data_IF_920982340111
#
_entry.id   IF_920982340111
#
_cell.length_a   1.000
_cell.length_b   1.000
_cell.length_c   1.000
_cell.angle_alpha   90.00
_cell.angle_beta   90.00
_cell.angle_gamma   90.00
#
_symmetry.space_group_name_H-M   'P 1'
#
loop_
_entity.id
_entity.type
_entity.pdbx_description
1 polymer ?
#
# COMPACT_ATOMS: atom_id res chain seq x y z
N UNK A 1 20.35 -0.50 10.62
CA UNK A 1 19.26 -0.44 9.90
C UNK A 1 18.07 0.31 10.55
N UNK A 2 17.72 1.26 10.00
CA UNK A 2 16.34 1.95 10.14
C UNK A 2 15.60 1.76 9.32
N UNK A 3 14.52 2.06 9.39
CA UNK A 3 12.90 1.74 8.28
C UNK A 3 11.95 2.85 9.06
N UNK A 4 11.68 3.75 8.26
CA UNK A 4 10.28 4.65 8.38
C UNK A 4 9.35 3.83 7.62
N UNK A 5 8.21 3.44 8.78
CA UNK A 5 7.24 3.10 8.43
C UNK A 5 6.05 4.21 8.15
N UNK A 6 5.18 4.25 7.07
CA UNK A 6 3.88 5.51 6.55
C UNK A 6 3.05 4.32 6.47
N UNK A 7 1.37 5.12 6.92
CA UNK A 7 0.14 4.27 6.94
C UNK A 7 -0.47 4.58 5.38
N UNK A 8 -0.96 5.19 5.34
CA UNK A 8 -1.65 5.89 3.88
C UNK A 8 -1.18 6.64 3.60
N UNK A 9 -0.58 7.00 2.53
CA UNK A 9 0.67 7.94 2.08
C UNK A 9 -0.69 9.41 1.09
N UNK A 10 -1.68 8.62 0.29
CA UNK A 10 -2.66 9.54 -0.58
C UNK A 10 -1.63 10.25 -1.23
N UNK A 11 -0.86 9.73 -1.71
CA UNK A 11 0.20 10.56 -3.07
C UNK A 11 0.72 11.50 -2.20
N UNK A 12 0.94 11.79 -1.68
CA UNK A 12 1.99 12.91 -0.71
C UNK A 12 3.44 12.56 -0.49
N UNK A 13 4.30 11.97 -1.43
CA UNK A 13 5.44 11.40 -2.10
C UNK A 13 6.06 13.18 -1.21
N UNK A 14 6.28 13.94 -1.60
CA UNK A 14 6.99 15.27 -1.70
C UNK A 14 6.74 15.29 -0.13
N UNK A 15 6.13 15.47 0.73
CA UNK A 15 5.76 15.72 2.13
C UNK A 15 6.36 14.81 3.17
N UNK A 16 6.56 13.39 3.00
CA UNK A 16 7.17 12.25 3.48
C UNK A 16 8.34 12.60 3.19
N UNK A 17 8.99 12.25 2.25
CA UNK A 17 10.28 12.26 1.93
C UNK A 17 10.90 13.83 2.41
N UNK A 18 10.56 14.82 2.52
CA UNK A 18 11.05 16.03 3.05
C UNK A 18 10.95 15.91 4.73
N UNK A 19 10.09 15.26 5.12
CA UNK A 19 9.65 14.63 7.02
C UNK A 19 10.90 13.96 7.45
N UNK A 20 11.27 12.95 5.84
CA UNK A 20 12.15 12.04 6.67
C UNK A 20 13.32 12.69 6.58
N UNK A 21 13.66 13.65 5.40
CA UNK A 21 15.17 14.79 5.28
C UNK A 21 15.41 14.99 6.58
N UNK A 22 14.09 15.74 7.46
CA UNK A 22 14.10 16.31 8.56
C UNK A 22 14.54 15.81 9.67
N UNK A 23 13.83 14.57 9.76
CA UNK A 23 14.02 13.47 11.13
C UNK A 23 15.65 13.07 11.03
N UNK A 24 16.06 13.20 9.99
CA UNK A 24 17.58 12.38 9.40
C UNK A 24 18.55 13.83 9.85
N UNK A 25 18.76 15.15 9.29
CA UNK A 25 18.87 16.29 10.15
C UNK A 25 18.85 16.16 11.69
N UNK A 26 18.04 16.29 12.15
CA UNK A 26 17.31 16.60 13.82
C UNK A 26 18.11 15.55 14.43
N UNK A 27 18.33 14.22 14.01
CA UNK A 27 18.75 13.01 15.33
C UNK A 27 19.82 12.90 14.24
N UNK A 28 20.97 13.58 13.54
CA UNK A 28 22.16 13.03 12.79
C UNK A 28 21.77 11.43 12.72
N UNK A 29 20.94 10.89 11.61
CA UNK A 29 21.02 9.60 11.80
C UNK A 29 20.77 9.47 9.88
N UNK A 30 20.51 7.92 9.71
CA UNK A 30 20.45 7.99 8.08
C UNK A 30 19.06 7.02 8.30
N UNK A 31 17.65 6.91 7.34
CA UNK A 31 16.66 5.73 7.46
C UNK A 31 17.09 5.16 6.26
N UNK A 32 17.18 3.84 6.16
CA UNK A 32 17.68 2.93 5.34
C UNK A 32 16.42 2.66 4.27
N UNK A 33 15.54 2.68 4.58
CA UNK A 33 14.30 1.99 4.00
C UNK A 33 12.89 2.67 4.30
N UNK A 34 11.88 3.63 3.68
CA UNK A 34 10.97 3.67 3.73
C UNK A 34 9.58 2.76 3.15
N UNK A 35 8.95 2.10 4.09
CA UNK A 35 7.84 1.37 4.19
C UNK A 35 6.36 1.79 3.91
N UNK A 36 5.71 1.64 2.68
CA UNK A 36 4.40 2.07 2.55
C UNK A 36 3.42 1.25 3.01
N UNK A 37 2.54 1.52 3.61
CA UNK A 37 1.12 0.35 3.76
C UNK A 37 -0.15 0.32 2.84
N UNK A 38 -0.10 0.99 1.89
CA UNK A 38 -1.14 1.42 1.13
C UNK A 38 -1.42 3.00 0.76
N UNK A 39 -2.57 2.94 0.14
CA UNK A 39 -3.26 4.06 -0.59
C UNK A 39 -1.76 5.14 -0.97
N UNK A 40 -0.39 4.30 -1.70
CA UNK A 40 0.51 5.25 -1.78
C UNK A 40 0.17 6.27 -3.35
N UNK A 41 -0.77 5.70 -3.76
CA UNK A 41 -1.30 6.78 -5.56
C UNK A 41 -0.36 7.01 -6.65
N UNK A 42 0.19 5.91 -7.00
CA UNK A 42 1.53 5.89 -7.63
C UNK A 42 0.32 6.21 -9.45
N UNK A 43 -0.06 7.27 -9.61
CA UNK A 43 -0.62 8.06 -11.12
C UNK A 43 0.54 8.78 -11.81
N UNK A 44 0.30 7.93 -12.45
CA UNK A 44 2.02 8.38 -13.71
C UNK A 44 1.31 10.49 -14.35
N UNK A 45 -0.13 9.96 -14.88
CA UNK A 45 -0.50 10.97 -15.77
C UNK A 45 -2.25 11.27 -15.31
N UNK A 46 -2.74 12.20 -16.21
CA UNK A 46 -4.63 11.98 -15.82
C UNK A 46 -5.27 11.02 -16.34
N UNK A 47 -4.87 9.87 -17.07
CA UNK A 47 -5.71 9.10 -17.35
C UNK A 47 -5.59 8.18 -16.59
N UNK A 48 -4.30 7.58 -16.06
CA UNK A 48 -4.48 6.91 -14.56
C UNK A 48 -5.61 7.69 -13.58
N UNK A 49 -5.76 8.67 -13.28
CA UNK A 49 -6.66 9.20 -12.74
C UNK A 49 -8.31 8.65 -12.62
N UNK A 50 -8.58 8.34 -14.03
CA UNK A 50 -10.12 7.63 -14.09
C UNK A 50 -9.74 5.42 -13.63
N UNK A 51 -8.76 5.57 -13.25
CA UNK A 51 -8.25 3.98 -12.23
C UNK A 51 -7.93 4.52 -10.85
N UNK A 52 -8.79 5.66 -10.32
CA UNK A 52 -8.95 5.57 -9.04
C UNK A 52 -10.40 5.80 -8.55
N UNK A 53 -10.10 4.83 -7.25
CA UNK A 53 -11.44 4.52 -6.69
C UNK A 53 -11.81 5.61 -5.81
N UNK A 54 -11.74 6.80 -5.97
CA UNK A 54 -12.34 7.95 -5.37
C UNK A 54 -12.87 9.14 -6.30
N UNK A 55 -13.93 9.72 -5.70
CA UNK A 55 -14.96 10.38 -5.78
C UNK A 55 -14.43 11.38 -7.02
N UNK A 56 -14.89 12.22 -8.10
CA UNK A 56 -13.86 12.74 -9.04
C UNK A 56 -13.64 14.13 -8.46
N UNK A 57 -14.79 14.69 -7.54
CA UNK A 57 -14.35 16.18 -6.85
C UNK A 57 -13.38 16.05 -5.56
N UNK A 58 -12.97 14.72 -5.19
CA UNK A 58 -11.66 14.43 -4.30
C UNK A 58 -10.41 13.52 -4.86
N UNK A 59 -10.69 14.09 -6.55
CA UNK A 59 -9.23 12.83 -7.14
C UNK A 59 -7.94 14.06 -7.27
N UNK A 60 -6.88 13.89 -6.64
CA UNK A 60 -6.05 14.81 -7.00
C UNK A 60 -4.80 13.85 -7.58
N UNK A 61 -4.32 14.76 -8.61
CA UNK A 61 -2.34 13.39 -9.31
C UNK A 61 -1.23 13.44 -8.16
N UNK A 62 -1.43 14.46 -6.66
CA UNK A 62 -0.45 14.52 -6.34
C UNK A 62 0.86 14.49 -7.13
N UNK A 63 1.80 13.94 -5.96
CA UNK A 63 3.31 13.93 -6.40
C UNK A 63 3.88 12.89 -6.87
N UNK A 64 3.53 11.71 -6.93
CA UNK A 64 4.09 10.43 -7.90
C UNK A 64 4.51 11.05 -9.23
N UNK A 65 3.76 11.04 -10.04
CA UNK A 65 4.31 11.79 -11.39
C UNK A 65 5.13 11.97 -11.61
N UNK A 66 6.05 12.75 -11.03
CA UNK A 66 7.26 13.75 -10.52
C UNK A 66 8.58 13.08 -10.36
N UNK A 67 8.03 11.73 -9.68
CA UNK A 67 8.89 10.74 -9.84
C UNK A 67 9.08 9.39 -10.79
N UNK A 68 8.08 9.66 -11.34
CA UNK A 68 7.66 8.57 -12.55
C UNK A 68 8.01 9.20 -13.98
N UNK A 69 8.20 10.53 -14.07
CA UNK A 69 8.93 11.73 -15.24
C UNK A 69 10.20 11.46 -15.14
N UNK A 70 10.92 11.32 -13.75
CA UNK A 70 12.23 11.59 -13.80
C UNK A 70 12.40 12.98 -13.42
N UNK A 71 11.41 13.87 -12.67
CA UNK A 71 11.93 15.62 -12.35
C UNK A 71 12.19 15.10 -11.01
N UNK A 72 11.52 14.23 -10.24
CA UNK A 72 12.39 13.85 -8.81
C UNK A 72 12.69 13.05 -8.92
N UNK A 73 14.03 12.20 -8.00
CA UNK A 73 14.07 10.67 -7.55
C UNK A 73 13.48 10.30 -6.17
N UNK A 74 13.33 9.44 -5.76
CA UNK A 74 13.20 8.94 -4.32
C UNK A 74 14.47 9.11 -3.22
N UNK A 75 14.66 9.75 -2.70
CA UNK A 75 15.81 10.14 -1.84
C UNK A 75 16.36 8.25 -1.28
N UNK A 76 15.75 8.03 -0.77
CA UNK A 76 16.03 6.58 0.05
C UNK A 76 15.01 5.25 -0.79
N UNK A 77 15.60 4.35 -0.90
CA UNK A 77 14.80 3.16 -1.49
C UNK A 77 13.26 3.12 -0.48
N UNK A 78 11.91 2.80 -1.43
CA UNK A 78 11.09 2.61 -1.15
C UNK A 78 9.93 1.86 -1.28
N UNK A 79 9.47 0.75 -0.34
CA UNK A 79 8.53 -0.14 -0.87
C UNK A 79 7.01 -0.21 -0.52
N UNK A 80 6.72 -0.33 -1.55
CA UNK A 80 4.59 -0.14 -0.93
C UNK A 80 4.23 -1.16 -1.33
N UNK A 81 3.09 -1.48 -1.05
CA UNK A 81 1.80 -2.62 -0.76
C UNK A 81 0.46 -1.18 -1.74
N UNK A 82 -0.53 -2.21 -2.10
CA UNK A 82 -1.42 -1.34 -2.64
C UNK A 82 -2.46 -1.04 -2.04
N UNK A 83 -2.73 0.14 -1.73
CA UNK A 83 -4.26 0.44 -0.89
C UNK A 83 -5.82 -0.19 -1.60
N UNK A 84 -6.56 0.58 -1.37
CA UNK A 84 -7.80 0.76 -1.92
C UNK A 84 -7.92 2.38 -2.77
N UNK A 85 -7.26 3.35 -2.71
CA UNK A 85 -7.01 4.68 -3.17
C UNK A 85 -5.27 4.20 -4.16
N UNK A 86 -5.48 3.64 -5.18
CA UNK A 86 -4.40 3.30 -6.07
C UNK A 86 -4.87 3.70 -7.67
N UNK A 87 -3.56 3.64 -8.41
CA UNK A 87 -3.84 4.09 -9.78
C UNK A 87 -3.64 2.88 -10.91
N UNK A 88 -5.29 2.41 -10.51
CA UNK A 88 -5.37 0.33 -10.35
C UNK A 88 -5.02 0.10 -11.58
N UNK A 89 -4.88 0.28 -12.58
CA UNK A 89 -4.61 0.59 -14.11
C UNK A 89 -2.86 -0.20 -13.96
N UNK A 90 -2.10 0.94 -13.56
CA UNK A 90 -0.61 1.18 -13.41
C UNK A 90 -0.17 -0.22 -12.65
N UNK A 91 -0.81 -0.31 -11.06
CA UNK A 91 -0.30 -1.41 -10.23
C UNK A 91 -0.64 -3.05 -10.86
N UNK A 92 -1.52 -3.13 -11.79
CA UNK A 92 -1.97 -4.04 -12.46
C UNK A 92 -0.67 -4.76 -13.45
N UNK A 93 -0.40 -3.75 -14.33
CA UNK A 93 0.98 -3.64 -14.90
C UNK A 93 1.78 -4.40 -14.36
N UNK A 94 2.56 -4.05 -12.91
CA UNK A 94 3.30 -4.23 -11.86
C UNK A 94 2.68 -5.82 -10.63
N UNK A 95 1.96 -6.55 -11.46
CA UNK A 95 1.05 -7.50 -10.61
C UNK A 95 2.02 -8.21 -9.95
N UNK A 96 3.13 -8.98 -10.47
CA UNK A 96 4.18 -9.55 -9.65
C UNK A 96 5.45 -8.97 -9.59
N UNK A 97 4.97 -7.30 -8.63
CA UNK A 97 6.19 -6.08 -8.40
C UNK A 97 7.09 -5.87 -9.53
N UNK A 98 7.50 -4.74 -8.92
CA UNK A 98 8.25 -3.82 -10.17
C UNK A 98 8.57 -2.70 -9.58
N UNK A 99 9.63 -2.29 -9.72
CA UNK A 99 10.29 -1.04 -9.91
C UNK A 99 9.03 0.31 -10.53
N UNK A 100 8.35 0.90 -9.74
CA UNK A 100 7.24 1.99 -10.59
C UNK A 100 8.11 2.84 -10.52
N UNK A 101 9.21 3.75 -9.64
CA UNK A 101 9.83 4.88 -10.53
C UNK A 101 11.26 4.48 -9.70
N UNK A 102 12.44 5.46 -10.31
CA UNK A 102 13.93 4.77 -9.80
C UNK A 102 13.31 5.02 -7.82
N UNK A 103 13.80 4.29 -7.42
CA UNK A 103 14.13 3.75 -5.64
C UNK A 103 12.80 3.62 -5.26
N UNK A 104 11.81 3.33 -5.82
CA UNK A 104 10.12 3.09 -5.30
C UNK A 104 9.75 1.61 -6.03
N UNK A 105 9.82 0.44 -5.10
CA UNK A 105 9.49 -0.64 -5.61
C UNK A 105 8.30 -0.88 -5.11
N UNK A 106 7.10 -1.44 -5.51
CA UNK A 106 5.75 -1.76 -5.91
C UNK A 106 6.07 -3.69 -5.54
N UNK A 107 5.38 -4.13 -4.50
CA UNK A 107 5.33 -5.29 -3.84
C UNK A 107 4.50 -6.85 -4.72
N UNK A 108 3.66 -5.88 -5.63
CA UNK A 108 2.65 -6.67 -6.25
C UNK A 108 1.85 -6.62 -5.39
N UNK A 109 0.55 -7.73 -5.92
CA UNK A 109 -0.56 -8.43 -5.36
C UNK A 109 -0.20 -8.76 -4.38
N UNK A 110 0.39 -9.96 -4.16
CA UNK A 110 1.00 -10.56 -3.14
C UNK A 110 2.46 -11.01 -3.10
N UNK A 111 3.54 -10.84 -2.58
CA UNK A 111 5.11 -11.10 -2.54
C UNK A 111 5.62 -11.21 -1.24
N UNK A 112 7.56 -11.59 -1.75
CA UNK A 112 8.04 -11.65 -0.37
C UNK A 112 9.33 -11.13 -1.37
N UNK A 113 10.09 -9.28 -0.80
CA UNK A 113 11.28 -9.30 -1.28
C UNK A 113 12.44 -9.26 -0.13
N UNK A 114 13.64 -9.20 -0.58
CA UNK A 114 14.46 -9.11 0.10
C UNK A 114 15.34 -7.62 0.77
N UNK A 115 15.67 -6.70 1.84
CA UNK A 115 16.22 -6.07 1.58
C UNK A 115 17.40 -6.14 3.16
N UNK A 116 18.51 -6.34 2.38
CA UNK A 116 19.83 -6.40 3.41
C UNK A 116 19.39 -7.62 3.57
N UNK A 117 19.09 -8.52 5.04
CA UNK A 117 19.15 -9.24 5.49
C UNK A 117 17.62 -9.28 6.00
N UNK A 118 16.93 -8.25 6.13
CA UNK A 118 15.46 -8.82 5.92
C UNK A 118 14.90 -9.24 5.17
N UNK A 119 13.38 -10.18 4.87
CA UNK A 119 12.75 -10.60 4.10
C UNK A 119 11.19 -10.07 4.47
N UNK A 120 11.05 -9.10 3.71
CA UNK A 120 9.51 -8.52 3.96
C UNK A 120 8.42 -9.06 3.16
N UNK A 121 7.60 -9.32 3.70
CA UNK A 121 6.19 -9.73 3.03
C UNK A 121 5.33 -9.07 2.80
N UNK A 122 4.20 -9.09 1.87
CA UNK A 122 2.81 -8.09 1.79
C UNK A 122 1.87 -8.92 0.87
N UNK A 123 1.07 -8.33 1.07
CA UNK A 123 -0.81 -8.20 0.48
C UNK A 123 -1.42 -7.16 0.44
N UNK A 124 -1.27 -6.72 -1.25
CA UNK A 124 -2.21 -5.48 -1.37
C UNK A 124 -3.42 -5.70 -1.72
N UNK A 125 -4.18 -4.51 -0.80
CA UNK A 125 -5.73 -4.32 -1.30
C UNK A 125 -6.18 -4.45 0.11
N UNK A 126 -7.84 -4.48 0.19
CA UNK A 126 -8.55 -4.40 0.89
C UNK A 126 -9.48 -6.11 0.68
N UNK A 127 -9.98 -6.67 2.11
CA UNK A 127 -11.00 -7.58 2.23
C UNK A 127 -11.96 -6.95 1.63
N UNK A 128 -12.96 -8.31 0.44
CA UNK A 128 -14.34 -8.10 0.30
C UNK A 128 -14.69 -9.78 0.14
N UNK A 129 -15.76 -9.74 0.74
CA UNK A 129 -16.39 -11.54 0.59
C UNK A 129 -16.68 -11.89 -0.38
N UNK A 130 -17.40 -11.11 -1.03
CA UNK A 130 -18.09 -10.81 -2.48
C UNK A 130 -17.08 -11.18 -3.89
N UNK A 131 -16.17 -10.83 -3.71
CA UNK A 131 -14.86 -11.10 -4.49
C UNK A 131 -13.49 -12.13 -4.16
N UNK A 132 -13.69 -12.24 -2.84
CA UNK A 132 -12.56 -12.98 -2.44
C UNK A 132 -11.92 -14.11 -2.96
N UNK A 133 -13.33 -14.94 -3.19
CA UNK A 133 -12.99 -16.68 -3.95
C UNK A 133 -13.35 -16.33 -5.33
N UNK A 134 -13.28 -15.43 -6.16
CA UNK A 134 -13.04 -14.98 -7.42
C UNK A 134 -11.30 -15.02 -8.31
N UNK A 135 -11.53 -15.01 -9.16
CA UNK A 135 -9.94 -14.86 -9.96
C UNK A 135 -10.07 -13.18 -9.96
N UNK A 136 -8.82 -12.58 -10.51
CA UNK A 136 -8.98 -11.32 -11.07
C UNK A 136 -9.36 -11.10 -12.38
N UNK A 137 -10.28 -10.73 -12.78
CA UNK A 137 -10.95 -10.96 -14.39
C UNK A 137 -10.72 -9.05 -14.47
N UNK A 138 -10.68 -8.38 -13.99
CA UNK A 138 -11.02 -6.52 -14.19
C UNK A 138 -9.98 -6.15 -15.22
N UNK A 139 -10.59 -5.13 -16.00
CA UNK A 139 -9.59 -5.00 -17.48
C UNK A 139 -10.01 -3.03 -17.44
N UNK A 140 -9.13 -2.44 -17.92
CA UNK A 140 -9.77 -1.49 -17.95
C UNK A 140 -10.01 -0.83 -19.44
N UNK A 141 -11.03 -0.24 -19.99
CA UNK A 141 -11.49 0.91 -18.85
C UNK A 141 -12.40 0.68 -17.77
N UNK A 142 -12.68 0.53 -16.17
CA UNK A 142 -12.83 0.27 -15.51
C UNK A 142 -14.58 0.98 -15.15
N UNK A 143 -15.51 -0.07 -15.23
CA UNK A 143 -16.85 0.65 -14.73
C UNK A 143 -16.73 0.85 -12.82
N UNK A 144 -17.56 1.34 -12.74
CA UNK A 144 -18.11 1.75 -10.78
C UNK A 144 -17.86 0.69 -9.96
N UNK A 145 -17.87 -0.64 -10.55
CA UNK A 145 -17.64 -2.14 -9.87
C UNK A 145 -16.48 -2.33 -9.66
N UNK A 146 -16.00 -2.78 -11.36
CA UNK A 146 -14.82 -3.69 -11.50
C UNK A 146 -13.25 -2.71 -11.00
N UNK A 147 -13.68 -0.51 -10.46
CA UNK A 147 -12.63 -0.45 -10.35
C UNK A 147 -12.47 -0.44 -8.70
N UNK A 148 -13.64 -1.33 -8.51
CA UNK A 148 -13.54 -1.32 -6.99
C UNK A 148 -12.71 -3.11 -6.56
N UNK A 149 -13.41 -3.73 -7.56
CA UNK A 149 -13.06 -5.07 -7.44
C UNK A 149 -11.73 -5.70 -7.88
N UNK A 150 -10.97 -4.93 -8.04
CA UNK A 150 -9.66 -4.57 -8.52
C UNK A 150 -8.49 -4.89 -7.50
N UNK A 151 -9.00 -4.25 -6.48
CA UNK A 151 -8.15 -3.69 -5.07
C UNK A 151 -8.70 -4.78 -3.98
N UNK A 152 -9.39 -5.51 -4.81
CA UNK A 152 -9.70 -6.43 -3.57
C UNK A 152 -8.94 -7.60 -3.53
N UNK A 153 -8.45 -8.10 -2.17
CA UNK A 153 -7.71 -9.60 -1.81
C UNK A 153 -8.33 -10.22 -2.64
N UNK A 154 -7.63 -11.36 -3.18
CA UNK A 154 -8.17 -12.92 -3.73
C UNK A 154 -7.55 -14.01 -2.92
N UNK A 155 -8.31 -14.87 -2.64
CA UNK A 155 -7.71 -16.31 -2.28
C UNK A 155 -6.31 -16.73 -2.89
N UNK A 156 -6.57 -16.63 -4.44
CA UNK A 156 -5.05 -16.86 -4.89
C UNK A 156 -3.84 -16.35 -4.03
N UNK A 157 -4.15 -15.07 -3.86
CA UNK A 157 -3.08 -14.36 -3.74
C UNK A 157 -2.32 -14.23 -2.25
N UNK A 158 -3.58 -14.88 -1.17
CA UNK A 158 -3.23 -15.65 0.18
C UNK A 158 -2.68 -16.56 0.40
N UNK A 159 -2.97 -17.69 -0.71
CA UNK A 159 -2.48 -19.20 -0.82
C UNK A 159 -0.93 -18.81 -1.52
N UNK A 160 -0.57 -17.91 -1.81
CA UNK A 160 0.77 -18.27 -2.79
C UNK A 160 1.53 -17.73 -1.09
N UNK A 161 0.93 -16.90 -0.64
CA UNK A 161 2.15 -16.50 0.60
C UNK A 161 1.73 -17.66 1.39
N UNK A 162 1.11 -18.45 1.52
CA UNK A 162 0.63 -19.42 2.29
C UNK A 162 2.08 -20.69 2.37
N UNK A 163 2.67 -20.99 0.55
CA UNK A 163 3.24 -21.87 0.49
C UNK A 163 4.76 -20.90 0.99
N UNK A 164 4.64 -20.07 1.41
CA UNK A 164 6.34 -19.58 1.79
C UNK A 164 6.68 -20.28 3.26
N UNK A 165 7.64 -20.99 3.34
CA UNK A 165 8.42 -22.06 4.13
C UNK A 165 9.41 -21.26 4.55
N UNK A 166 10.36 -20.03 4.03
CA UNK A 166 11.35 -19.17 4.72
C UNK A 166 10.50 -18.63 5.88
N UNK A 167 11.02 -18.17 6.83
CA UNK A 167 10.25 -17.03 8.40
C UNK A 167 10.70 -15.39 7.12
N UNK A 168 9.54 -15.36 7.60
CA UNK A 168 9.36 -13.49 7.19
C UNK A 168 9.67 -12.65 8.66
N UNK A 169 10.25 -11.25 8.24
CA UNK A 169 10.78 -10.66 9.40
C UNK A 169 9.91 -9.73 9.70
N UNK A 170 9.18 -9.31 8.10
CA UNK A 170 8.17 -7.96 8.60
C UNK A 170 7.15 -8.30 7.17
N UNK A 171 5.46 -8.76 7.61
CA UNK A 171 4.45 -8.56 7.09
C UNK A 171 3.70 -7.37 6.49
N UNK A 172 3.61 -6.75 5.53
CA UNK A 172 2.59 -5.91 5.49
C UNK A 172 1.35 -6.22 4.78
N UNK A 173 0.16 -5.46 5.36
CA UNK A 173 -1.12 -5.52 4.69
C UNK A 173 -2.38 -4.03 4.62
N UNK A 174 -3.01 -3.78 3.85
CA UNK A 174 -3.23 -2.15 4.19
C UNK A 174 -4.62 -2.38 4.89
N UNK A 175 -5.73 -3.43 4.96
CA UNK A 175 -6.49 -3.59 6.12
C UNK A 175 -5.55 -4.38 7.13
N UNK A 176 -6.06 -4.02 8.23
CA UNK A 176 -5.58 -4.38 9.96
C UNK A 176 -6.26 -6.19 9.89
N UNK A 177 -5.53 -7.07 10.27
CA UNK A 177 -5.16 -8.45 10.36
C UNK A 177 -6.83 -8.32 11.41
N UNK A 178 -7.77 -8.81 11.58
CA UNK A 178 -8.63 -9.39 11.86
C UNK A 178 -8.61 -10.16 13.73
N UNK A 179 -8.94 -9.48 14.74
CA UNK A 179 -8.79 -9.39 15.60
C UNK A 179 -7.27 -8.56 16.34
N UNK A 180 -6.38 -7.87 15.93
CA UNK A 180 -5.41 -7.36 15.76
C UNK A 180 -5.17 -6.47 17.48
N UNK A 181 -6.33 -5.55 17.35
CA UNK A 181 -7.45 -4.78 18.18
C UNK A 181 -7.13 -5.61 19.48
N UNK A 182 -6.97 -6.69 20.34
CA UNK A 182 -7.82 -7.79 20.96
C UNK A 182 -6.10 -7.43 21.74
N UNK A 183 -5.21 -7.18 21.19
CA UNK A 183 -3.51 -7.07 21.72
C UNK A 183 -3.59 -5.73 22.06
N UNK A 184 -4.26 -4.91 21.98
CA UNK A 184 -3.53 -2.99 22.24
C UNK A 184 -4.78 -2.73 23.31
N UNK A 185 -4.98 -1.41 23.12
CA UNK A 185 -5.84 -0.86 24.02
C UNK A 185 -7.30 -0.17 23.42
N UNK A 186 -7.88 -1.60 22.71
CA UNK A 186 -9.11 -1.28 21.92
C UNK A 186 -10.53 -0.30 22.50
N UNK A 187 -10.41 0.20 23.85
CA UNK A 187 -11.16 0.75 24.32
C UNK A 187 -10.76 1.98 24.19
N UNK A 188 -9.73 2.33 24.04
CA UNK A 188 -9.10 3.90 24.21
C UNK A 188 -9.27 3.86 22.13
N UNK A 189 -9.35 3.16 21.50
CA UNK A 189 -9.72 3.31 20.06
C UNK A 189 -11.07 3.76 20.12
N UNK A 190 -12.09 3.04 20.56
CA UNK A 190 -13.65 3.11 20.17
C UNK A 190 -13.94 4.09 21.05
N UNK A 191 -12.94 4.77 21.99
CA UNK A 191 -13.21 6.22 22.28
C UNK A 191 -13.17 7.56 21.26
N UNK A 192 -11.89 7.01 20.73
CA UNK A 192 -11.62 8.06 19.57
C UNK A 192 -12.02 8.33 18.52
N UNK A 193 -12.69 6.82 18.15
CA UNK A 193 -13.31 6.43 16.91
C UNK A 193 -14.09 5.20 17.24
N UNK A 194 -15.49 5.68 17.44
CA UNK A 194 -16.67 5.17 17.85
C UNK A 194 -17.65 4.04 16.83
N UNK A 195 -17.12 4.28 15.53
CA UNK A 195 -17.29 3.27 14.45
C UNK A 195 -16.41 2.03 14.60
N UNK A 196 -15.57 2.06 15.08
CA UNK A 196 -14.76 0.51 15.06
C UNK A 196 -15.63 0.13 16.35
N UNK A 197 -16.40 -0.09 16.99
CA UNK A 197 -17.10 -0.58 18.10
C UNK A 197 -17.51 -2.27 17.47
N UNK A 198 -18.03 -2.01 16.49
CA UNK A 198 -18.62 -2.52 15.76
C UNK A 198 -18.03 -3.83 15.40
N UNK A 199 -16.52 -3.49 14.72
CA UNK A 199 -15.53 -4.03 13.89
C UNK A 199 -14.94 -4.93 15.06
N UNK A 200 -14.21 -4.29 15.94
CA UNK A 200 -13.87 -5.03 17.27
C UNK A 200 -14.57 -5.68 18.11
N UNK A 201 -15.69 -5.44 18.57
CA UNK A 201 -16.65 -6.61 19.34
C UNK A 201 -16.73 -7.69 18.43
N UNK A 202 -16.80 -7.95 16.75
CA UNK A 202 -16.86 -9.25 16.38
C UNK A 202 -16.16 -10.17 15.80
N UNK A 203 -15.28 -9.90 16.40
CA UNK A 203 -13.64 -10.35 16.48
C UNK A 203 -13.29 -11.55 17.11
#
# INVERSE_FOLDING_TARGET
>A
MKIAVEGCMHGDLDKVYETIEHIEKLHHTKIDLLICCGDFQAVRNVSDMESLSVPPKYREMKSFWKYYSGLQVAPLPTIFIGGNHEASNYLWELYYGGWAAPNIYFMGFAGVVKFGNLRIGGLSGIYNARDYHLGHYERPPYDARNIRSVYHVREYDVHKLMQIVEPIDIFLSHDWPLGITDYGDWKQLVRHKPYFEKEVLIS
#
